data_IF_354443190957
#
_entry.id   IF_354443190957
#
_cell.length_a   1.000
_cell.length_b   1.000
_cell.length_c   1.000
_cell.angle_alpha   90.00
_cell.angle_beta   90.00
_cell.angle_gamma   90.00
#
_symmetry.space_group_name_H-M   'P 1'
#
loop_
_entity.id
_entity.type
_entity.pdbx_description
1 polymer ?
#
# COMPACT_ATOMS: atom_id res chain seq x y z
N UNK A 1 21.38 -15.96 7.85
CA UNK A 1 20.51 -15.27 8.47
C UNK A 1 19.09 -14.91 7.49
N UNK A 2 18.00 -15.77 8.07
CA UNK A 2 16.72 -16.00 7.08
C UNK A 2 15.58 -15.03 7.57
N UNK A 3 15.66 -14.10 6.35
CA UNK A 3 14.73 -12.50 6.80
C UNK A 3 13.15 -13.09 6.61
N UNK A 4 12.49 -13.20 7.18
CA UNK A 4 10.99 -13.36 6.56
C UNK A 4 10.38 -12.68 5.32
N UNK A 5 9.80 -13.17 4.36
CA UNK A 5 9.56 -12.03 3.35
C UNK A 5 8.41 -11.65 3.74
N UNK A 6 8.99 -9.94 3.65
CA UNK A 6 7.84 -8.75 3.98
C UNK A 6 6.56 -8.75 3.10
N UNK A 7 6.89 -9.20 1.72
CA UNK A 7 5.96 -9.05 0.62
C UNK A 7 5.00 -10.70 0.92
N UNK A 8 5.46 -11.45 1.68
CA UNK A 8 4.23 -12.57 1.78
C UNK A 8 3.99 -12.40 3.41
N UNK A 9 3.66 -11.65 3.81
CA UNK A 9 2.75 -11.17 5.33
C UNK A 9 1.69 -11.99 5.42
N UNK A 10 0.78 -12.50 4.32
CA UNK A 10 0.25 -13.72 4.46
C UNK A 10 0.21 -14.95 4.76
N UNK A 11 1.53 -15.32 4.77
CA UNK A 11 1.91 -16.57 4.69
C UNK A 11 2.40 -16.43 6.19
N UNK A 12 2.46 -15.89 6.88
CA UNK A 12 3.02 -15.36 8.10
C UNK A 12 2.16 -16.18 9.42
N UNK A 13 2.70 -16.63 9.98
CA UNK A 13 2.46 -17.11 11.88
C UNK A 13 1.05 -16.19 12.35
N UNK A 14 0.38 -16.12 12.78
CA UNK A 14 -1.22 -14.95 13.44
C UNK A 14 -0.91 -14.13 14.02
N UNK A 15 0.51 -15.06 15.03
CA UNK A 15 0.65 -14.01 16.28
C UNK A 15 2.12 -12.94 15.48
N UNK A 16 2.40 -13.44 14.78
CA UNK A 16 3.61 -12.82 14.42
C UNK A 16 2.68 -11.63 13.46
N UNK A 17 2.42 -12.12 12.39
CA UNK A 17 1.37 -11.01 11.87
C UNK A 17 0.53 -9.64 12.72
N UNK A 18 -0.38 -10.38 13.89
CA UNK A 18 -0.65 -9.42 14.56
C UNK A 18 -0.08 -8.25 15.02
N UNK A 19 1.19 -8.81 16.25
CA UNK A 19 2.11 -7.77 16.52
C UNK A 19 2.98 -6.92 15.26
N UNK A 20 3.61 -7.45 14.24
CA UNK A 20 3.86 -6.78 13.22
C UNK A 20 2.90 -5.48 13.07
N UNK A 21 1.61 -6.14 12.41
CA UNK A 21 0.64 -4.96 11.95
C UNK A 21 0.35 -4.01 12.73
N UNK A 22 0.29 -4.62 14.26
CA UNK A 22 -0.24 -3.12 15.06
C UNK A 22 1.04 -2.59 15.55
N UNK A 23 2.39 -3.05 15.69
CA UNK A 23 3.58 -2.03 16.03
C UNK A 23 3.72 -0.98 14.59
N UNK A 24 2.99 -1.71 13.48
CA UNK A 24 2.87 -0.38 11.73
C UNK A 24 1.75 0.54 11.76
N UNK A 25 0.85 -0.01 12.40
CA UNK A 25 -0.18 0.65 13.22
C UNK A 25 -0.13 1.64 13.81
N UNK A 26 0.71 1.55 14.96
CA UNK A 26 1.12 2.45 16.04
C UNK A 26 2.25 3.58 15.53
N UNK A 27 2.88 2.79 14.38
CA UNK A 27 4.37 3.94 14.37
C UNK A 27 3.46 4.83 13.05
N UNK A 28 2.36 4.56 12.57
CA UNK A 28 1.84 5.31 11.63
C UNK A 28 1.06 6.18 11.76
N UNK A 29 0.44 6.03 13.50
CA UNK A 29 -0.72 6.73 13.94
C UNK A 29 0.42 8.02 14.88
N UNK A 30 1.61 7.71 15.70
CA UNK A 30 2.84 8.55 15.84
C UNK A 30 3.21 9.13 15.15
N UNK A 31 3.81 8.92 13.98
CA UNK A 31 4.28 9.99 12.58
C UNK A 31 3.12 10.83 12.37
N UNK A 32 1.45 10.50 11.66
CA UNK A 32 0.74 11.68 11.72
C UNK A 32 0.67 12.44 13.09
N UNK A 33 0.63 12.01 14.27
CA UNK A 33 0.15 13.16 15.06
C UNK A 33 1.14 13.47 15.42
N UNK A 34 2.38 13.61 15.34
CA UNK A 34 4.08 14.23 15.17
C UNK A 34 3.75 15.54 14.21
N UNK A 35 3.44 14.99 12.84
CA UNK A 35 2.53 15.97 11.88
C UNK A 35 1.85 16.94 12.14
N UNK A 36 0.93 16.36 13.26
CA UNK A 36 -0.08 17.61 13.34
C UNK A 36 -0.30 18.48 14.47
N UNK A 37 1.47 18.13 15.38
CA UNK A 37 1.80 18.75 16.81
C UNK A 37 2.54 20.07 16.04
N UNK A 38 3.14 19.95 14.48
CA UNK A 38 4.19 20.58 14.15
C UNK A 38 5.40 20.10 13.87
N UNK A 39 5.34 18.73 14.55
CA UNK A 39 6.73 17.86 14.23
C UNK A 39 6.85 17.65 12.79
N UNK A 40 6.93 17.96 11.85
CA UNK A 40 7.28 17.58 10.43
C UNK A 40 8.61 17.03 10.01
N UNK A 41 8.65 15.60 9.91
CA UNK A 41 9.46 14.92 9.81
C UNK A 41 9.14 14.70 8.47
N UNK A 42 10.17 15.00 7.35
CA UNK A 42 10.32 15.15 5.79
C UNK A 42 10.01 13.75 5.60
N UNK A 43 9.65 13.40 4.83
CA UNK A 43 8.64 11.90 3.54
C UNK A 43 8.72 10.97 4.89
N UNK A 44 9.36 11.13 6.21
CA UNK A 44 8.81 9.54 6.75
C UNK A 44 7.30 9.01 6.82
N UNK A 45 6.27 10.51 6.64
CA UNK A 45 5.01 10.40 6.90
C UNK A 45 4.53 9.86 5.52
N UNK A 46 4.98 10.15 4.20
CA UNK A 46 4.46 10.06 3.25
C UNK A 46 5.17 8.31 2.82
N UNK A 47 5.81 8.41 3.08
CA UNK A 47 6.71 6.90 2.51
C UNK A 47 6.11 5.88 3.82
N UNK A 48 5.70 6.09 4.67
CA UNK A 48 5.08 5.16 5.63
C UNK A 48 3.51 5.29 5.20
N UNK A 49 3.04 6.68 4.94
CA UNK A 49 1.54 6.40 4.44
C UNK A 49 1.07 5.85 3.57
N UNK A 50 2.31 5.62 2.33
CA UNK A 50 2.29 4.66 1.20
C UNK A 50 2.68 3.21 1.07
N UNK A 51 3.00 3.04 2.05
CA UNK A 51 3.51 1.21 2.33
C UNK A 51 2.43 0.84 3.33
N UNK A 52 1.78 1.53 3.90
CA UNK A 52 0.33 1.67 4.76
C UNK A 52 -0.92 1.28 4.20
N UNK A 53 -0.66 1.70 3.18
CA UNK A 53 -2.17 2.18 2.77
C UNK A 53 -2.07 1.27 0.71
N UNK A 54 -1.01 1.14 0.79
CA UNK A 54 -0.49 0.41 -0.73
C UNK A 54 -0.87 -0.93 -0.51
N UNK A 55 -0.01 -1.53 0.48
CA UNK A 55 -0.22 -3.07 0.92
C UNK A 55 -0.65 -3.64 1.86
N UNK A 56 -0.76 -3.05 2.84
CA UNK A 56 -1.15 -3.50 3.80
C UNK A 56 -2.58 -4.15 3.60
N UNK A 57 -4.02 -3.16 3.11
CA UNK A 57 -5.18 -3.64 3.53
C UNK A 57 -5.25 -5.11 2.54
N UNK A 58 -4.52 -4.97 1.33
CA UNK A 58 -4.84 -6.24 0.58
C UNK A 58 -4.28 -7.41 1.01
N UNK A 59 -2.85 -7.18 1.75
CA UNK A 59 -2.49 -8.19 2.73
C UNK A 59 -3.24 -8.75 3.63
N UNK A 60 -4.25 -7.74 4.09
CA UNK A 60 -5.13 -8.34 5.17
C UNK A 60 -6.41 -9.33 4.49
N UNK A 61 -6.63 -8.90 3.44
CA UNK A 61 -7.90 -9.29 1.88
C UNK A 61 -7.19 -10.83 1.96
N UNK A 62 -5.87 -10.52 1.22
CA UNK A 62 -5.42 -12.34 0.83
C UNK A 62 -5.40 -13.18 2.12
N UNK A 63 -5.13 -13.05 3.26
CA UNK A 63 -5.93 -13.53 4.78
C UNK A 63 -6.73 -13.89 5.02
N UNK A 64 -7.69 -13.06 4.72
CA UNK A 64 -9.22 -13.11 5.35
C UNK A 64 -9.49 -14.34 3.45
N UNK A 65 -9.05 -14.15 2.78
CA UNK A 65 -9.01 -15.21 1.66
C UNK A 65 -8.49 -16.37 1.55
N UNK A 66 -7.61 -16.55 3.11
CA UNK A 66 -6.35 -17.56 2.91
C UNK A 66 -6.05 -18.45 1.37
N UNK A 67 -5.89 -16.99 0.69
CA UNK A 67 -4.82 -17.43 -0.44
C UNK A 67 -3.46 -17.77 -0.02
N UNK A 68 -3.15 -18.36 0.11
CA UNK A 68 -1.60 -19.24 0.38
C UNK A 68 -0.69 -19.36 -0.73
N UNK A 69 0.47 -19.34 -0.43
CA UNK A 69 1.47 -20.13 -1.37
C UNK A 69 1.83 -19.45 -2.80
N UNK A 70 0.97 -17.86 -3.13
CA UNK A 70 1.19 -16.73 -4.17
C UNK A 70 2.74 -16.64 -4.13
N UNK A 71 2.98 -17.01 -5.50
CA UNK A 71 4.65 -16.38 -5.66
C UNK A 71 4.10 -14.84 -4.95
N UNK A 72 5.87 -14.47 -5.11
CA UNK A 72 6.19 -13.19 -3.97
C UNK A 72 5.76 -12.04 -5.33
N UNK A 73 5.65 -11.97 -6.50
CA UNK A 73 5.28 -10.70 -7.35
C UNK A 73 3.94 -11.04 -7.43
N UNK A 74 3.39 -12.36 -7.50
CA UNK A 74 1.80 -12.68 -7.54
C UNK A 74 1.07 -11.99 -6.46
N UNK A 75 1.43 -12.13 -5.00
CA UNK A 75 1.49 -11.69 -3.60
C UNK A 75 1.13 -10.48 -3.64
N UNK A 76 2.51 -9.23 -4.09
CA UNK A 76 2.54 -8.18 -4.14
C UNK A 76 1.30 -7.48 -5.30
N UNK A 77 1.12 -7.85 -6.89
CA UNK A 77 0.44 -7.41 -7.19
C UNK A 77 -1.25 -7.58 -6.54
N UNK A 78 -1.62 -9.06 -6.28
CA UNK A 78 -2.77 -8.65 -5.74
C UNK A 78 -3.08 -7.94 -4.44
N UNK A 79 -2.14 -8.15 -3.41
CA UNK A 79 -2.18 -7.24 -2.43
C UNK A 79 -2.40 -5.45 -2.69
N UNK A 80 -1.80 -5.06 -4.04
CA UNK A 80 -1.74 -3.67 -4.37
C UNK A 80 -3.04 -3.79 -4.96
N UNK A 81 -3.53 -4.40 -5.90
CA UNK A 81 -4.73 -4.49 -6.20
C UNK A 81 -6.33 -4.88 -5.25
N UNK A 82 -6.08 -5.17 -4.32
CA UNK A 82 -7.19 -5.44 -3.41
C UNK A 82 -7.19 -4.55 -2.81
N UNK A 83 -5.95 -3.35 -1.81
CA UNK A 83 -5.57 -2.65 -1.33
C UNK A 83 -6.12 -1.46 -2.31
N UNK A 84 -6.28 -1.14 -3.18
CA UNK A 84 -6.79 -0.37 -3.71
C UNK A 84 -8.39 -0.23 -3.87
N UNK A 85 -8.65 -1.54 -3.98
CA UNK A 85 -10.07 -2.23 -4.01
C UNK A 85 -11.30 -1.36 -2.81
N UNK A 86 -10.24 -1.90 -1.53
CA UNK A 86 -10.56 -1.82 -0.45
C UNK A 86 -10.75 -0.41 0.16
N UNK A 87 -9.92 0.52 -0.33
CA UNK A 87 -9.67 2.10 -0.37
C UNK A 87 -10.51 2.68 -1.19
N UNK A 88 -11.13 2.48 -2.49
CA UNK A 88 -11.95 3.01 -2.80
C UNK A 88 -13.40 2.49 -2.38
N UNK A 89 -13.89 1.32 -1.79
CA UNK A 89 -15.11 1.00 -0.71
C UNK A 89 -14.75 1.84 0.30
N UNK A 90 -13.88 2.02 0.86
CA UNK A 90 -13.94 2.71 2.10
C UNK A 90 -13.91 4.51 2.35
N UNK A 91 -13.53 4.95 0.74
CA UNK A 91 -14.02 6.44 0.36
C UNK A 91 -15.03 6.51 -0.57
N UNK A 92 -16.06 5.30 -0.89
CA UNK A 92 -17.56 5.17 -1.22
C UNK A 92 -18.26 4.98 -0.14
N UNK A 93 -17.87 4.34 0.93
CA UNK A 93 -18.46 4.26 2.37
C UNK A 93 -18.38 5.90 3.03
N UNK A 94 -17.67 6.35 3.03
CA UNK A 94 -16.96 7.61 3.53
C UNK A 94 -18.27 8.84 3.30
N UNK A 95 -17.95 8.64 1.98
CA UNK A 95 -18.79 9.80 0.73
C UNK A 95 -20.22 9.28 0.99
N UNK A 96 -21.20 8.37 1.56
CA UNK A 96 -22.26 7.85 1.69
C UNK A 96 -22.70 8.16 3.50
N UNK A 97 -21.55 7.93 3.69
CA UNK A 97 -22.10 7.93 5.63
C UNK A 97 -21.66 9.28 5.94
N UNK A 98 -21.03 10.11 6.02
CA UNK A 98 -20.29 11.33 6.45
C UNK A 98 -21.68 12.08 6.23
N UNK A 99 -22.22 12.52 4.91
CA UNK A 99 -22.92 13.22 4.72
C UNK A 99 -24.44 13.53 5.68
N UNK A 100 -25.01 11.82 5.97
CA UNK A 100 -26.47 11.75 6.45
C UNK A 100 -25.89 11.68 7.84
N UNK A 101 -24.57 12.00 8.27
CA UNK A 101 -24.53 12.94 10.26
C UNK A 101 -23.96 14.10 9.86
N UNK A 102 -24.08 15.34 8.99
CA UNK A 102 -24.03 16.56 8.92
C UNK A 102 -22.67 16.80 8.21
N UNK A 103 -21.82 15.75 8.30
CA UNK A 103 -20.33 16.10 8.31
C UNK A 103 -20.47 16.73 6.58
N UNK A 104 -20.01 18.38 6.32
CA UNK A 104 -19.69 18.22 4.95
C UNK A 104 -18.38 18.13 4.15
N UNK A 105 -17.18 17.72 4.79
CA UNK A 105 -16.14 17.38 4.34
C UNK A 105 -15.86 16.04 4.68
N UNK A 106 -16.05 14.89 3.84
CA UNK A 106 -15.62 13.80 3.53
C UNK A 106 -14.73 12.87 3.82
N UNK A 107 -14.18 14.17 3.09
CA UNK A 107 -12.27 13.49 2.64
C UNK A 107 -11.12 14.39 3.11
N UNK A 108 -11.73 14.78 4.54
CA UNK A 108 -10.41 15.68 5.24
C UNK A 108 -10.17 14.62 6.23
N UNK A 109 -9.00 15.11 6.53
CA UNK A 109 -7.95 13.75 7.04
C UNK A 109 -8.58 13.44 8.64
N UNK A 110 -9.52 14.32 9.43
CA UNK A 110 -10.06 14.07 10.47
C UNK A 110 -11.43 13.19 9.78
N UNK A 111 -11.54 12.78 9.19
CA UNK A 111 -12.83 11.91 8.97
C UNK A 111 -12.28 10.81 8.21
N UNK A 112 -10.82 10.54 7.19
CA UNK A 112 -10.68 9.47 6.59
C UNK A 112 -9.75 8.80 7.46
N UNK A 113 -9.04 9.41 8.41
CA UNK A 113 -7.78 8.77 9.28
C UNK A 113 -8.45 7.26 10.29
N UNK A 114 -9.79 8.07 10.72
CA UNK A 114 -10.05 7.20 11.85
C UNK A 114 -10.94 6.25 11.60
N UNK A 115 -11.40 6.35 10.37
CA UNK A 115 -12.05 5.50 9.28
C UNK A 115 -11.34 4.34 8.67
N UNK A 116 -10.18 4.39 8.13
CA UNK A 116 -9.08 3.55 7.60
C UNK A 116 -8.68 3.14 8.75
N UNK A 117 -8.39 3.56 9.95
CA UNK A 117 -7.94 2.67 10.83
C UNK A 117 -9.17 1.89 11.71
N UNK A 118 -10.54 2.41 11.32
CA UNK A 118 -11.09 1.09 11.71
C UNK A 118 -11.35 0.11 10.55
N UNK A 119 -11.50 0.35 9.46
CA UNK A 119 -11.38 -0.52 8.38
C UNK A 119 -10.33 -1.71 8.41
N UNK A 120 -8.99 -1.25 8.58
CA UNK A 120 -7.85 -1.92 9.05
C UNK A 120 -7.94 -2.92 9.94
N UNK A 121 -8.45 -2.68 10.89
CA UNK A 121 -8.85 -3.46 12.24
C UNK A 121 -9.63 -3.92 12.47
N UNK A 122 -11.17 -4.08 11.26
CA UNK A 122 -11.87 -4.80 11.25
C UNK A 122 -11.79 -6.10 10.06
N UNK A 123 -10.93 -5.38 9.30
CA UNK A 123 -10.20 -6.79 8.13
C UNK A 123 -8.92 -7.58 8.91
N UNK A 124 -8.06 -7.00 10.24
CA UNK A 124 -7.59 -7.63 10.83
C UNK A 124 -8.32 -9.42 11.91
N UNK A 125 -9.14 -8.12 12.48
CA UNK A 125 -10.52 -9.12 13.18
C UNK A 125 -10.83 -10.27 12.17
N UNK A 126 -11.61 -9.39 10.76
CA UNK A 126 -11.34 -10.85 10.16
C UNK A 126 -10.80 -11.38 9.34
N UNK A 127 -9.83 -11.27 9.56
CA UNK A 127 -7.81 -12.35 9.37
C UNK A 127 -8.16 -13.14 10.22
N UNK A 128 -8.13 -13.06 11.63
CA UNK A 128 -7.60 -13.73 12.73
C UNK A 128 -8.62 -14.72 12.92
N UNK A 129 -9.97 -13.82 12.83
CA UNK A 129 -11.29 -14.82 12.78
C UNK A 129 -11.29 -16.17 12.18
N UNK A 130 -11.17 -16.14 10.67
CA UNK A 130 -10.67 -16.84 9.37
C UNK A 130 -10.01 -17.61 9.50
N UNK A 131 -8.35 -17.30 9.76
CA UNK A 131 -7.34 -17.65 9.76
C UNK A 131 -6.51 -18.88 10.76
N UNK A 132 -7.53 -19.48 11.90
CA UNK A 132 -7.50 -20.02 13.13
C UNK A 132 -6.27 -21.12 12.75
N UNK A 133 -6.04 -21.99 11.45
CA UNK A 133 -5.61 -23.11 11.17
C UNK A 133 -4.43 -23.03 10.05
N UNK A 134 -3.81 -22.19 9.62
CA UNK A 134 -3.08 -21.74 9.07
C UNK A 134 -1.47 -21.99 9.67
N UNK A 135 -0.69 -23.26 9.49
CA UNK A 135 0.71 -23.95 9.93
C UNK A 135 1.31 -24.00 8.99
N UNK A 136 1.40 -23.31 8.11
CA UNK A 136 2.42 -23.48 6.70
C UNK A 136 3.83 -23.07 7.09
N UNK A 137 4.96 -23.28 6.27
CA UNK A 137 5.96 -22.68 6.95
C UNK A 137 6.41 -21.37 6.47
N UNK A 138 7.25 -20.50 7.00
CA UNK A 138 6.97 -19.57 6.80
C UNK A 138 7.98 -18.84 5.20
N UNK A 139 7.64 -18.83 3.98
CA UNK A 139 7.94 -18.60 2.55
C UNK A 139 9.82 -17.61 2.44
N UNK A 140 10.52 -18.24 2.58
CA UNK A 140 11.91 -17.71 2.27
C UNK A 140 11.77 -17.40 1.01
N UNK A 141 12.89 -16.03 1.33
CA UNK A 141 13.81 -14.83 0.26
C UNK A 141 14.13 -15.53 -0.58
N UNK A 142 14.19 -15.94 -1.82
CA UNK A 142 15.23 -16.67 -2.57
C UNK A 142 15.72 -15.07 -3.58
N UNK A 143 16.81 -14.66 -2.92
CA UNK A 143 17.33 -13.48 -3.89
C UNK A 143 17.77 -13.66 -5.21
N UNK A 144 16.77 -13.75 -6.41
CA UNK A 144 17.06 -13.68 -7.63
C UNK A 144 17.43 -12.01 -7.89
N UNK A 145 18.98 -12.13 -9.08
CA UNK A 145 19.13 -10.77 -9.63
C UNK A 145 18.18 -10.57 -10.57
N UNK A 146 17.55 -9.10 -10.19
CA UNK A 146 16.37 -8.23 -10.91
C UNK A 146 16.99 -8.43 -12.36
N UNK A 147 16.01 -8.79 -13.76
CA UNK A 147 16.34 -8.52 -14.72
C UNK A 147 17.10 -7.51 -15.42
N UNK A 148 17.20 -7.18 -16.47
CA UNK A 148 17.51 -5.68 -16.61
C UNK A 148 16.88 -4.62 -16.57
N UNK A 149 15.91 -4.93 -17.29
CA UNK A 149 14.22 -3.67 -17.40
C UNK A 149 14.14 -3.21 -16.28
N UNK A 150 14.26 -4.07 -14.39
CA UNK A 150 13.82 -3.54 -13.36
C UNK A 150 13.90 -2.04 -13.02
N UNK A 151 15.65 -1.55 -13.14
CA UNK A 151 15.70 -0.79 -12.67
C UNK A 151 15.48 0.57 -13.40
N UNK A 152 15.09 -0.01 -14.59
CA UNK A 152 14.38 1.29 -15.58
C UNK A 152 13.00 1.21 -15.34
N UNK A 153 12.19 0.59 -14.65
CA UNK A 153 10.70 0.76 -14.27
C UNK A 153 10.86 1.35 -13.29
N UNK A 154 11.98 0.97 -12.30
CA UNK A 154 11.98 1.62 -10.88
C UNK A 154 12.24 3.18 -10.87
N UNK A 155 12.91 3.71 -12.11
CA UNK A 155 13.02 5.33 -12.44
C UNK A 155 11.21 6.05 -12.47
N UNK A 156 10.69 5.33 -12.89
CA UNK A 156 9.42 5.79 -13.15
C UNK A 156 8.81 6.69 -12.39
N UNK A 157 9.30 6.18 -10.99
CA UNK A 157 8.26 6.79 -10.14
C UNK A 157 8.90 7.52 -9.38
N UNK A 158 10.06 7.99 -9.58
CA UNK A 158 11.29 8.89 -9.26
C UNK A 158 10.52 10.11 -10.27
N UNK A 159 10.61 9.68 -11.64
CA UNK A 159 10.74 10.62 -12.83
C UNK A 159 9.28 11.68 -12.49
N UNK A 160 7.70 10.52 -11.93
CA UNK A 160 6.98 11.34 -11.56
C UNK A 160 7.19 12.21 -10.29
N UNK A 161 7.62 11.73 -8.94
CA UNK A 161 7.93 12.66 -8.21
C UNK A 161 8.94 13.86 -8.74
N UNK A 162 9.68 13.86 -9.50
CA UNK A 162 10.79 15.10 -10.25
C UNK A 162 9.73 15.84 -10.85
N UNK A 163 9.16 15.06 -11.65
CA UNK A 163 7.86 15.55 -12.73
C UNK A 163 6.89 16.59 -11.80
N UNK A 164 6.13 16.10 -11.14
CA UNK A 164 5.50 16.63 -9.84
C UNK A 164 6.24 17.89 -9.39
N UNK A 165 7.62 17.98 -8.60
CA UNK A 165 7.93 18.86 -7.89
C UNK A 165 8.41 20.53 -9.01
N UNK A 166 8.76 19.93 -10.00
CA UNK A 166 9.08 21.02 -11.48
C UNK A 166 7.65 21.80 -11.79
N UNK A 167 6.77 20.53 -11.75
CA UNK A 167 5.40 21.16 -12.09
C UNK A 167 4.91 22.86 -10.77
N UNK A 168 5.21 22.21 -9.42
CA UNK A 168 5.02 23.11 -8.24
C UNK A 168 5.85 24.38 -8.23
N UNK A 169 6.93 24.40 -8.47
CA UNK A 169 7.88 25.06 -8.62
C UNK A 169 8.25 25.85 -10.48
N UNK A 170 7.96 25.48 -10.96
CA UNK A 170 8.22 26.12 -12.36
C UNK A 170 6.75 26.11 -12.94
N UNK A 171 5.83 25.52 -12.73
CA UNK A 171 4.47 25.62 -13.37
C UNK A 171 4.92 24.75 -15.00
N UNK A 172 5.98 23.65 -15.17
CA UNK A 172 6.78 23.07 -15.97
C UNK A 172 5.97 21.45 -16.25
N UNK A 173 5.21 21.04 -17.15
CA UNK A 173 4.38 20.02 -17.11
C UNK A 173 5.16 19.09 -18.50
N UNK A 174 6.39 19.57 -18.91
CA UNK A 174 7.36 18.46 -19.93
C UNK A 174 7.44 17.09 -18.89
N UNK A 175 7.94 16.76 -17.96
CA UNK A 175 8.56 16.00 -17.52
C UNK A 175 7.69 14.93 -17.28
N UNK A 176 6.40 15.43 -16.83
CA UNK A 176 5.15 14.79 -16.94
C UNK A 176 4.69 14.06 -17.63
N UNK A 177 4.73 14.55 -19.07
CA UNK A 177 4.28 14.74 -20.71
C UNK A 177 5.15 13.59 -20.43
N UNK A 178 6.52 13.41 -20.31
CA UNK A 178 7.43 12.28 -20.52
C UNK A 178 7.03 10.74 -19.85
N UNK A 179 7.25 11.13 -19.04
CA UNK A 179 6.21 9.84 -18.08
C UNK A 179 5.47 9.33 -18.86
N UNK A 180 4.48 9.70 -19.08
CA UNK A 180 3.17 9.13 -19.64
C UNK A 180 3.67 8.69 -20.94
N UNK A 181 4.29 9.37 -21.74
CA UNK A 181 4.64 8.48 -22.97
C UNK A 181 5.58 7.68 -22.57
N UNK A 182 6.40 7.41 -21.76
CA UNK A 182 7.43 6.37 -21.09
C UNK A 182 6.60 5.40 -20.79
N UNK A 183 5.33 5.70 -20.29
CA UNK A 183 4.50 4.60 -19.51
C UNK A 183 3.53 3.85 -21.04
N UNK A 184 3.19 4.24 -21.87
CA UNK A 184 2.35 4.30 -23.17
C UNK A 184 3.88 3.53 -23.88
N UNK A 185 5.23 3.34 -24.24
CA UNK A 185 5.83 2.91 -24.44
C UNK A 185 6.11 1.36 -24.21
N UNK A 186 6.51 1.39 -22.79
CA UNK A 186 6.77 0.30 -22.00
C UNK A 186 5.70 -0.47 -22.04
N UNK A 187 4.40 -0.01 -21.69
CA UNK A 187 2.72 -0.71 -21.92
C UNK A 187 2.72 -1.56 -23.52
N UNK A 188 3.06 -0.63 -24.54
CA UNK A 188 3.58 -1.69 -25.78
C UNK A 188 4.49 -2.27 -25.78
N UNK A 189 5.57 -1.84 -25.56
CA UNK A 189 6.84 -3.28 -25.73
C UNK A 189 6.55 -4.54 -25.13
N UNK A 190 6.04 -4.15 -23.91
CA UNK A 190 5.26 -5.44 -22.93
C UNK A 190 4.73 -6.17 -23.87
N UNK A 191 3.40 -5.71 -24.38
CA UNK A 191 2.58 -6.04 -24.99
C UNK A 191 2.94 -6.69 -26.43
N UNK A 192 4.03 -6.62 -27.20
CA UNK A 192 4.35 -6.77 -28.31
C UNK A 192 5.39 -7.59 -28.01
N UNK A 193 5.87 -8.11 -27.05
CA UNK A 193 7.09 -9.25 -26.68
C UNK A 193 6.22 -10.60 -26.51
N UNK A 194 5.65 -10.73 -27.35
CA UNK A 194 4.40 -12.25 -27.21
C UNK A 194 4.92 -12.77 -28.86
#
# INVERSE_FOLDING_TARGET
MHLPNPLQLNDWDNRRFFWTFQALQVAFIVVVCLDLVGYHIPIAREALAFLYVTFLPGVLVLKVLRLHGLGTIETALYSIGLSLAVLMFTGLAANTIYPLFGYMWPFSLEALFPMLIAVMQALLLLALARDREYSGPDPTVSVTPPGPAVPLLVLLPFLAIIGTYVRNTHHMVTYLFLLLVLIAVISLAIGFDR
#
